data_IF_083463965660
#
_entry.id   IF_083463965660
#
_cell.length_a   1.000
_cell.length_b   1.000
_cell.length_c   1.000
_cell.angle_alpha   90.00
_cell.angle_beta   90.00
_cell.angle_gamma   90.00
#
_symmetry.space_group_name_H-M   'P 1'
#
loop_
_entity.id
_entity.type
_entity.pdbx_description
1 polymer ?
#
# COMPACT_ATOMS: atom_id res chain seq x y z
N UNK A 1 55.54 39.93 30.94
CA UNK A 1 54.67 39.50 32.06
C UNK A 1 54.69 38.11 32.42
N UNK A 2 54.24 37.91 33.76
CA UNK A 2 54.17 36.53 33.69
C UNK A 2 52.52 36.29 33.90
N UNK A 3 52.26 35.23 33.76
CA UNK A 3 50.81 34.48 34.49
C UNK A 3 51.18 33.16 34.16
N UNK A 4 50.96 31.83 35.66
CA UNK A 4 51.70 31.10 35.45
C UNK A 4 50.46 29.86 35.86
N UNK A 5 50.44 28.89 35.35
CA UNK A 5 50.00 27.48 35.80
C UNK A 5 50.01 27.76 37.59
N UNK A 6 48.25 27.38 37.21
CA UNK A 6 48.18 26.16 38.83
C UNK A 6 47.22 25.13 38.52
N UNK A 7 47.33 24.24 38.54
CA UNK A 7 46.70 23.14 38.62
C UNK A 7 45.77 22.79 40.34
N UNK A 8 44.55 23.06 40.58
CA UNK A 8 44.08 22.53 41.48
C UNK A 8 43.64 20.91 41.65
N UNK A 9 44.31 20.27 42.42
CA UNK A 9 44.10 18.99 42.10
C UNK A 9 43.50 18.98 43.77
N UNK A 10 42.12 18.56 43.32
CA UNK A 10 41.34 18.03 44.56
C UNK A 10 41.31 16.99 44.52
N UNK A 11 42.18 15.60 45.74
CA UNK A 11 41.91 14.39 45.64
C UNK A 11 40.40 14.44 46.91
N UNK A 12 39.83 13.50 46.43
CA UNK A 12 38.96 12.29 48.12
C UNK A 12 38.31 13.03 48.82
N UNK A 13 36.74 11.96 49.49
CA UNK A 13 37.19 10.59 49.13
C UNK A 13 35.75 9.59 49.06
N UNK A 14 35.82 8.68 48.42
CA UNK A 14 34.67 7.53 48.57
C UNK A 14 33.35 7.28 49.18
N UNK A 15 32.33 6.34 48.78
CA UNK A 15 31.42 5.71 49.29
C UNK A 15 30.03 6.01 49.70
N UNK A 16 29.14 6.34 48.91
CA UNK A 16 27.86 7.11 49.46
C UNK A 16 27.26 5.26 48.77
N UNK A 17 26.85 4.75 49.41
CA UNK A 17 26.30 3.21 48.92
C UNK A 17 25.04 3.41 48.09
N UNK A 18 25.33 2.71 47.24
CA UNK A 18 23.97 2.63 45.83
C UNK A 18 22.50 1.70 46.41
N UNK A 19 22.09 2.96 47.73
CA UNK A 19 20.71 2.20 47.67
C UNK A 19 19.75 3.25 46.65
N UNK A 20 19.89 2.11 45.51
CA UNK A 20 18.80 1.94 44.45
C UNK A 20 17.80 1.92 44.70
N UNK A 21 17.00 2.97 44.87
CA UNK A 21 15.43 2.94 45.50
C UNK A 21 15.37 1.35 44.09
N UNK A 22 14.88 0.11 44.89
CA UNK A 22 14.13 -0.52 44.01
C UNK A 22 12.84 0.09 43.62
N UNK A 23 12.92 0.51 42.19
CA UNK A 23 11.31 0.96 41.54
C UNK A 23 10.79 -0.51 41.32
N UNK A 24 10.19 -0.69 41.97
CA UNK A 24 9.17 -1.60 41.81
C UNK A 24 8.60 -1.29 40.83
N UNK A 25 8.51 -1.58 39.65
CA UNK A 25 7.83 -1.89 38.43
C UNK A 25 6.60 -2.30 38.90
N UNK A 26 5.70 -1.91 39.55
CA UNK A 26 4.46 -2.32 39.32
C UNK A 26 4.34 -2.48 38.14
N UNK A 27 4.20 -3.37 37.38
CA UNK A 27 4.11 -3.75 36.17
C UNK A 27 2.22 -3.67 36.87
N UNK A 28 2.00 -2.69 36.52
CA UNK A 28 0.55 -2.83 36.43
C UNK A 28 0.33 -3.18 35.39
N UNK A 29 -0.45 -4.52 35.01
CA UNK A 29 -0.43 -5.41 34.19
C UNK A 29 -1.95 -4.98 34.09
N UNK A 30 -2.72 -3.86 33.76
CA UNK A 30 -3.83 -3.04 33.18
C UNK A 30 -3.90 -4.41 31.55
N UNK A 31 -4.38 -5.43 31.97
CA UNK A 31 -4.81 -5.80 31.54
C UNK A 31 -6.52 -5.24 31.44
N UNK A 32 -6.55 -4.08 30.62
CA UNK A 32 -8.27 -3.88 30.24
C UNK A 32 -8.36 -4.55 29.81
N UNK A 33 -9.32 -5.86 29.84
CA UNK A 33 -10.43 -6.55 29.47
C UNK A 33 -11.17 -5.20 28.32
N UNK A 34 -10.69 -5.27 27.10
CA UNK A 34 -11.75 -5.02 26.27
C UNK A 34 -12.79 -5.66 26.42
N UNK A 35 -13.67 -5.02 26.36
CA UNK A 35 -15.55 -5.50 26.54
C UNK A 35 -15.31 -5.85 24.92
N UNK A 36 -16.18 -7.41 25.12
CA UNK A 36 -15.88 -8.09 23.33
C UNK A 36 -17.25 -7.29 22.84
N UNK A 37 -17.69 -6.64 22.97
CA UNK A 37 -18.14 -5.60 22.56
C UNK A 37 -17.96 -4.53 21.60
N UNK A 38 -16.61 -4.23 22.48
CA UNK A 38 -15.91 -3.08 22.17
C UNK A 38 -14.64 -3.64 20.95
N UNK A 39 -14.58 -4.80 21.35
CA UNK A 39 -13.48 -5.74 20.32
C UNK A 39 -14.25 -6.30 18.97
N UNK A 40 -15.24 -6.57 18.90
CA UNK A 40 -16.31 -7.26 18.00
C UNK A 40 -16.19 -6.06 17.06
N UNK A 41 -17.05 -4.84 17.74
CA UNK A 41 -16.46 -3.31 16.77
C UNK A 41 -15.39 -3.35 16.18
N UNK A 42 -14.22 -3.29 16.73
CA UNK A 42 -13.05 -2.49 16.06
C UNK A 42 -12.84 -3.35 15.22
N UNK A 43 -12.86 -5.39 15.18
CA UNK A 43 -12.83 -5.87 14.19
C UNK A 43 -13.88 -5.89 12.94
N UNK A 44 -14.60 -5.93 13.28
CA UNK A 44 -15.92 -5.47 12.25
C UNK A 44 -15.66 -3.74 11.33
N UNK A 45 -15.05 -2.28 12.43
CA UNK A 45 -14.54 -1.63 11.39
C UNK A 45 -13.38 -1.69 10.89
N UNK A 46 -12.14 -2.87 11.13
CA UNK A 46 -11.11 -3.04 10.56
C UNK A 46 -11.62 -3.96 9.06
N UNK A 47 -12.79 -4.15 8.84
CA UNK A 47 -12.77 -5.18 7.32
C UNK A 47 -12.08 -4.32 6.55
N UNK A 48 -12.08 -3.25 6.08
CA UNK A 48 -12.07 -2.14 5.20
C UNK A 48 -10.72 -2.65 4.93
N UNK A 49 -9.80 -2.16 6.01
CA UNK A 49 -8.63 -2.35 5.79
C UNK A 49 -7.88 -3.51 5.28
N UNK A 50 -8.55 -3.95 5.70
CA UNK A 50 -8.17 -5.63 5.65
C UNK A 50 -8.38 -5.76 4.32
N UNK A 51 -9.43 -6.17 3.60
CA UNK A 51 -9.69 -5.65 1.83
C UNK A 51 -8.88 -4.81 0.98
N UNK A 52 -8.49 -3.63 2.06
CA UNK A 52 -7.13 -2.86 1.09
C UNK A 52 -5.78 -3.67 1.28
N UNK A 53 -5.74 -4.07 2.14
CA UNK A 53 -4.47 -5.06 2.13
C UNK A 53 -4.38 -5.97 1.16
N UNK A 54 -5.19 -6.88 1.02
CA UNK A 54 -5.54 -7.74 0.02
C UNK A 54 -5.67 -7.42 -1.08
N UNK A 55 -6.19 -6.14 -1.58
CA UNK A 55 -6.27 -5.93 -2.71
C UNK A 55 -5.01 -5.17 -3.53
N UNK A 56 -4.17 -4.52 -2.28
CA UNK A 56 -3.16 -3.57 -2.55
C UNK A 56 -1.63 -4.68 -2.38
N UNK A 57 -1.36 -5.41 -1.45
CA UNK A 57 -0.52 -6.50 -1.20
C UNK A 57 0.19 -7.03 -2.50
N UNK A 58 1.20 -6.80 -2.20
CA UNK A 58 2.36 -7.85 -3.63
C UNK A 58 2.93 -8.81 -3.21
N UNK A 59 3.38 -9.04 -2.28
CA UNK A 59 3.50 -10.42 -1.59
C UNK A 59 2.45 -11.40 -1.14
N UNK A 60 2.41 -12.27 -2.08
CA UNK A 60 1.62 -13.63 -1.76
C UNK A 60 1.11 -14.19 -0.45
N UNK A 61 2.11 -14.59 0.20
CA UNK A 61 1.91 -15.05 1.53
C UNK A 61 0.76 -13.81 2.65
N UNK A 62 1.45 -13.09 2.75
CA UNK A 62 0.68 -11.62 3.31
C UNK A 62 -0.23 -11.65 2.84
N UNK A 63 -0.93 -11.58 1.51
CA UNK A 63 -2.15 -11.16 0.88
C UNK A 63 -3.02 -12.70 0.96
N UNK A 64 -2.68 -13.65 1.35
CA UNK A 64 -3.17 -14.98 1.99
C UNK A 64 -3.31 -14.87 3.38
N UNK A 65 -2.57 -13.87 4.09
CA UNK A 65 -2.96 -14.01 5.44
C UNK A 65 -3.65 -13.12 5.59
N UNK A 66 -3.85 -12.10 5.07
CA UNK A 66 -4.91 -10.77 5.02
C UNK A 66 -6.36 -11.52 4.64
N UNK A 67 -6.28 -12.74 3.59
CA UNK A 67 -7.09 -13.13 3.08
C UNK A 67 -8.19 -14.08 4.41
N UNK A 68 -7.26 -14.79 4.97
CA UNK A 68 -7.42 -15.73 6.10
C UNK A 68 -8.19 -14.86 7.30
N UNK A 69 -7.79 -13.65 7.65
CA UNK A 69 -8.04 -12.41 8.59
C UNK A 69 -9.72 -12.01 8.05
N UNK A 70 -9.64 -12.21 6.84
CA UNK A 70 -11.33 -11.39 5.88
C UNK A 70 -12.21 -12.73 6.30
N UNK A 71 -11.91 -13.96 6.14
CA UNK A 71 -12.80 -15.15 6.07
C UNK A 71 -13.01 -14.97 7.62
N UNK A 72 -12.66 -14.67 8.57
CA UNK A 72 -12.69 -14.71 9.99
C UNK A 72 -13.21 -13.49 10.39
N UNK A 73 -13.44 -12.61 9.83
CA UNK A 73 -13.76 -11.40 10.44
C UNK A 73 -15.88 -11.35 9.49
N UNK A 74 -15.50 -12.29 8.39
CA UNK A 74 -17.39 -12.92 8.09
C UNK A 74 -17.60 -13.47 8.58
N UNK A 75 -16.90 -14.40 9.33
CA UNK A 75 -17.61 -15.89 10.01
C UNK A 75 -17.87 -15.02 11.44
N UNK A 76 -17.53 -14.19 11.77
CA UNK A 76 -17.83 -13.75 13.07
C UNK A 76 -19.40 -12.70 12.68
N UNK A 77 -19.56 -12.29 11.58
CA UNK A 77 -21.09 -11.83 10.70
C UNK A 77 -22.10 -12.51 10.97
N UNK A 78 -21.57 -13.81 10.58
CA UNK A 78 -22.86 -14.68 10.75
C UNK A 78 -23.07 -15.42 11.49
N UNK A 79 -21.81 -15.85 13.12
CA UNK A 79 -22.45 -16.66 14.35
C UNK A 79 -22.93 -15.48 14.87
N UNK A 80 -23.90 -16.02 15.86
CA UNK A 80 -24.28 -15.08 17.33
C UNK A 80 -23.01 -14.88 17.80
N UNK A 81 -22.61 -13.48 18.26
CA UNK A 81 -21.27 -13.22 18.37
C UNK A 81 -21.55 -13.39 20.36
N UNK A 82 -22.59 -14.31 20.42
CA UNK A 82 -22.07 -14.89 22.09
C UNK A 82 -21.47 -16.05 22.42
N UNK A 83 -20.83 -16.39 21.28
CA UNK A 83 -20.18 -18.15 21.44
C UNK A 83 -18.96 -17.66 21.00
N UNK A 84 -18.53 -16.80 21.03
CA UNK A 84 -16.71 -16.41 21.13
C UNK A 84 -16.60 -16.16 22.31
N UNK A 85 -15.20 -16.98 22.58
CA UNK A 85 -14.99 -16.32 23.98
C UNK A 85 -14.08 -14.69 24.25
N UNK A 86 -13.65 -14.08 25.08
CA UNK A 86 -12.85 -12.74 25.06
C UNK A 86 -11.47 -12.70 24.34
N UNK A 87 -10.98 -13.90 25.25
CA UNK A 87 -9.47 -14.08 24.45
C UNK A 87 -9.48 -14.73 22.84
N UNK A 88 -10.46 -15.02 22.42
CA UNK A 88 -10.28 -15.24 21.02
C UNK A 88 -10.62 -14.24 20.26
N UNK A 89 -11.44 -13.03 20.50
CA UNK A 89 -11.65 -12.06 20.08
C UNK A 89 -10.52 -10.79 20.16
N UNK A 90 -9.76 -10.96 21.37
CA UNK A 90 -8.59 -10.20 21.45
C UNK A 90 -8.17 -10.98 20.45
N UNK A 91 -7.14 -12.30 20.70
CA UNK A 91 -6.41 -12.82 19.84
C UNK A 91 -6.68 -12.06 18.44
N UNK A 92 -7.87 -12.21 17.90
CA UNK A 92 -8.16 -11.63 16.35
C UNK A 92 -7.82 -10.73 16.21
N UNK A 93 -8.12 -9.85 16.95
CA UNK A 93 -7.53 -8.11 16.98
C UNK A 93 -6.52 -7.96 17.10
N UNK A 94 -5.88 -8.41 17.64
CA UNK A 94 -4.23 -8.51 17.96
C UNK A 94 -3.56 -8.79 16.38
N UNK A 95 -4.32 -10.02 16.14
CA UNK A 95 -3.66 -10.12 14.55
C UNK A 95 -4.23 -9.04 13.65
N UNK A 96 -5.17 -8.93 13.74
CA UNK A 96 -5.64 -7.91 12.53
C UNK A 96 -5.01 -6.34 12.88
N UNK A 97 -4.51 -5.97 13.99
CA UNK A 97 -3.92 -4.55 14.35
C UNK A 97 -2.26 -4.80 13.96
N UNK A 98 -1.64 -6.40 13.80
CA UNK A 98 -0.47 -6.46 13.43
C UNK A 98 -0.09 -6.70 11.98
N UNK A 99 -0.90 -7.49 11.09
CA UNK A 99 -1.47 -7.33 10.02
C UNK A 99 -1.42 -6.16 9.23
N UNK A 100 -2.15 -4.56 9.64
CA UNK A 100 -2.16 -3.57 9.77
C UNK A 100 -1.12 -2.57 9.61
N UNK A 101 -0.42 -3.05 10.73
CA UNK A 101 0.63 -2.16 11.12
C UNK A 101 1.82 -2.77 10.09
N UNK A 102 1.65 -3.81 9.98
CA UNK A 102 3.29 -4.88 9.13
C UNK A 102 2.50 -3.92 7.23
N UNK A 103 1.44 -4.34 7.29
CA UNK A 103 0.90 -3.25 5.80
C UNK A 103 1.45 -2.06 5.54
N UNK A 104 1.29 -1.33 6.81
CA UNK A 104 1.79 0.35 6.81
C UNK A 104 3.06 0.13 6.60
N UNK A 105 3.55 -0.09 7.13
CA UNK A 105 5.48 -0.30 7.36
C UNK A 105 6.00 -0.86 6.05
N UNK A 106 5.53 -1.78 5.46
CA UNK A 106 5.81 -2.21 4.29
C UNK A 106 5.11 -0.99 3.15
N UNK A 107 4.64 -0.62 3.45
CA UNK A 107 3.74 0.28 1.75
C UNK A 107 4.88 1.67 1.56
N UNK A 108 5.32 2.13 3.23
CA UNK A 108 6.17 3.18 2.92
C UNK A 108 7.72 2.63 1.78
N UNK A 109 7.77 2.97 0.80
CA UNK A 109 8.49 3.22 -0.54
C UNK A 109 9.64 4.42 -0.35
N UNK A 110 10.40 4.55 -0.85
CA UNK A 110 11.47 5.53 -0.47
C UNK A 110 12.96 5.10 -0.48
N UNK A 111 13.69 6.58 -0.10
CA UNK A 111 15.15 6.38 0.43
C UNK A 111 15.52 6.72 1.72
N UNK A 112 16.87 6.85 1.87
CA UNK A 112 17.19 7.86 3.39
C UNK A 112 16.74 9.38 3.56
N UNK A 113 16.21 10.03 2.35
CA UNK A 113 15.50 11.52 2.43
C UNK A 113 14.15 11.10 2.75
N UNK A 114 13.45 10.18 1.82
CA UNK A 114 12.11 10.67 1.68
C UNK A 114 11.74 9.30 1.49
N UNK A 115 10.39 8.71 2.37
CA UNK A 115 9.26 7.75 2.17
C UNK A 115 8.18 7.80 1.98
N UNK A 116 7.59 7.57 0.52
CA UNK A 116 6.06 7.88 1.01
C UNK A 116 5.03 6.70 0.86
N UNK A 117 4.19 6.49 1.84
CA UNK A 117 3.05 5.26 1.83
C UNK A 117 2.84 5.54 0.18
N UNK A 118 2.74 4.13 -0.48
CA UNK A 118 2.40 3.67 -1.58
C UNK A 118 0.78 3.52 -1.87
N UNK A 119 0.10 3.12 -0.56
CA UNK A 119 -1.18 3.57 -0.43
C UNK A 119 -1.42 4.99 -0.06
N UNK A 120 -2.15 5.40 -1.28
CA UNK A 120 -2.82 6.80 -1.24
C UNK A 120 -4.74 6.39 -0.87
N UNK A 121 -4.70 7.00 0.27
CA UNK A 121 -6.10 6.56 0.68
C UNK A 121 -7.19 7.43 0.42
N UNK A 122 -8.51 7.01 0.10
CA UNK A 122 -9.74 7.49 -0.06
C UNK A 122 -9.71 8.42 -1.77
N UNK A 123 -8.57 7.90 -2.39
CA UNK A 123 -8.78 8.84 -3.80
C UNK A 123 -9.09 7.95 -4.95
N UNK A 124 -10.06 7.21 -4.44
CA UNK A 124 -10.99 6.20 -5.42
C UNK A 124 -11.91 6.78 -6.69
N UNK A 125 -12.11 7.82 -6.44
CA UNK A 125 -12.70 8.92 -7.48
C UNK A 125 -11.69 10.13 -8.08
N UNK A 126 -10.77 9.80 -7.43
CA UNK A 126 -9.67 11.07 -8.10
C UNK A 126 -8.74 10.14 -8.97
N UNK A 127 -8.73 11.40 -10.60
CA UNK A 127 -7.82 10.94 -11.26
C UNK A 127 -6.33 10.72 -11.49
N UNK A 128 -6.10 9.76 -11.99
CA UNK A 128 -3.93 9.61 -11.26
C UNK A 128 -3.63 10.83 -12.60
N UNK A 129 -4.29 11.21 -13.65
CA UNK A 129 -3.46 11.79 -14.61
C UNK A 129 -3.49 13.40 -14.13
N UNK A 130 -4.76 13.49 -13.45
CA UNK A 130 -5.31 15.04 -12.35
C UNK A 130 -3.86 15.29 -11.52
N UNK A 131 -3.96 14.31 -10.99
CA UNK A 131 -2.59 14.06 -9.62
C UNK A 131 -0.95 14.45 -9.91
N UNK A 132 -1.18 13.65 -11.14
CA UNK A 132 0.53 13.83 -11.78
C UNK A 132 0.59 15.10 -12.32
N UNK A 133 -0.26 15.95 -13.57
CA UNK A 133 -0.25 17.41 -13.50
C UNK A 133 -0.11 18.04 -12.44
N UNK A 134 -0.70 17.89 -12.11
CA UNK A 134 -0.35 19.09 -10.29
C UNK A 134 0.63 18.65 -9.70
N UNK A 135 1.38 17.64 -9.38
CA UNK A 135 2.74 16.84 -9.13
C UNK A 135 3.60 18.22 -10.13
N UNK A 136 3.75 17.83 -11.43
CA UNK A 136 4.65 18.46 -12.24
C UNK A 136 4.75 19.88 -12.21
N UNK A 137 3.55 20.71 -11.75
CA UNK A 137 3.90 21.75 -11.54
C UNK A 137 4.38 22.34 -10.57
N UNK A 138 4.72 21.77 -9.62
CA UNK A 138 5.54 22.37 -8.12
C UNK A 138 7.03 21.73 -8.59
N UNK A 139 7.40 23.35 -8.03
CA UNK A 139 8.71 23.60 -8.13
C UNK A 139 9.55 23.73 -7.03
N UNK A 140 9.10 23.24 -5.99
CA UNK A 140 9.50 23.31 -4.73
C UNK A 140 9.42 22.29 -3.94
N UNK A 141 9.30 22.26 -2.38
CA UNK A 141 9.31 21.18 -1.84
C UNK A 141 7.79 21.55 -0.62
N UNK A 142 8.06 23.20 -0.62
CA UNK A 142 6.64 23.74 -0.19
C UNK A 142 5.40 23.42 -0.61
N UNK A 143 5.93 23.59 -2.05
CA UNK A 143 4.45 23.17 -3.14
C UNK A 143 4.07 21.71 -3.18
N UNK A 144 4.99 21.14 -2.67
CA UNK A 144 5.11 19.65 -3.54
C UNK A 144 4.69 18.95 -2.15
N UNK A 145 4.83 19.43 -0.75
CA UNK A 145 3.60 19.03 0.41
C UNK A 145 2.36 19.37 0.33
N UNK A 146 2.18 20.11 -0.25
CA UNK A 146 0.75 20.79 -0.08
C UNK A 146 -0.30 19.87 -1.32
N UNK A 147 0.32 19.82 -2.32
CA UNK A 147 -0.16 18.76 -3.19
C UNK A 147 -0.46 17.86 -2.23
N UNK A 148 0.62 16.96 -2.06
CA UNK A 148 0.88 15.84 -0.99
C UNK A 148 -0.06 15.85 -0.32
N UNK A 149 -0.70 16.59 0.72
CA UNK A 149 -1.66 16.91 1.52
C UNK A 149 -3.17 17.28 1.06
N UNK A 150 -3.09 17.67 -0.23
CA UNK A 150 -4.67 17.95 -0.92
C UNK A 150 -5.14 16.47 -1.59
N UNK A 151 -4.30 15.66 -1.49
CA UNK A 151 -4.40 14.08 -2.44
C UNK A 151 -4.06 13.56 -1.27
N UNK A 152 -3.94 13.42 0.63
CA UNK A 152 -3.79 12.50 0.95
C UNK A 152 -2.41 11.18 0.98
N UNK A 153 -1.75 12.17 0.69
CA UNK A 153 -0.48 11.30 -0.15
C UNK A 153 0.51 11.30 1.39
N UNK A 154 0.66 10.57 2.11
CA UNK A 154 1.22 10.18 3.37
C UNK A 154 2.83 10.02 3.34
N UNK A 155 3.90 11.02 3.66
CA UNK A 155 5.07 10.62 3.65
C UNK A 155 6.29 10.61 4.90
N UNK A 156 6.72 10.14 5.06
CA UNK A 156 8.11 10.40 6.13
C UNK A 156 9.07 11.36 5.86
N UNK A 157 9.88 12.26 6.34
CA UNK A 157 10.87 13.02 5.97
C UNK A 157 11.43 12.62 6.46
N UNK A 158 12.92 11.87 6.43
CA UNK A 158 14.06 11.60 6.58
C UNK A 158 15.49 12.28 7.45
N UNK A 159 15.32 13.34 6.13
CA UNK A 159 16.87 14.17 6.14
C UNK A 159 16.62 15.24 5.49
N UNK A 160 15.64 16.76 6.42
CA UNK A 160 15.11 17.51 6.07
C UNK A 160 16.31 18.61 5.13
N UNK A 161 17.49 18.69 5.67
CA UNK A 161 18.63 19.09 5.43
C UNK A 161 18.94 18.92 3.71
N UNK A 162 18.80 17.99 3.82
CA UNK A 162 19.41 17.46 1.94
C UNK A 162 18.15 17.84 0.84
N UNK A 163 17.50 18.67 1.34
CA UNK A 163 16.13 18.81 0.72
C UNK A 163 16.51 20.52 -0.17
N UNK A 164 17.54 20.56 -0.21
CA UNK A 164 17.83 21.95 -1.31
C UNK A 164 17.34 22.33 -2.28
N UNK A 165 16.68 21.35 -3.25
CA UNK A 165 16.50 21.34 -4.46
C UNK A 165 15.25 20.09 -4.68
N UNK A 166 14.40 20.09 -4.59
CA UNK A 166 13.69 18.85 -5.33
C UNK A 166 12.46 18.49 -6.29
N UNK A 167 12.18 17.78 -7.32
CA UNK A 167 11.51 18.53 -8.54
C UNK A 167 10.97 16.88 -8.80
N UNK A 168 9.59 17.17 -9.15
CA UNK A 168 8.93 15.70 -9.82
C UNK A 168 9.80 15.48 -11.40
N UNK A 169 10.24 14.52 -11.89
CA UNK A 169 10.63 14.66 -13.06
C UNK A 169 9.49 14.16 -14.07
N UNK A 170 9.90 14.70 -15.44
CA UNK A 170 9.30 15.07 -16.25
C UNK A 170 8.65 13.23 -16.99
N UNK A 171 9.50 12.49 -16.51
CA UNK A 171 9.24 10.71 -16.71
C UNK A 171 7.83 10.28 -15.70
N UNK A 172 7.60 11.22 -14.84
CA UNK A 172 6.73 10.65 -13.61
C UNK A 172 5.34 10.71 -15.05
N UNK A 173 4.70 9.56 -14.36
CA UNK A 173 3.01 9.30 -15.06
C UNK A 173 2.30 8.06 -14.52
N UNK A 174 1.13 8.31 -15.10
CA UNK A 174 -0.19 7.75 -14.20
C UNK A 174 -0.78 6.28 -15.12
N UNK A 175 -1.03 5.38 -14.78
CA UNK A 175 -1.95 4.81 -15.27
C UNK A 175 -3.03 4.18 -15.25
N UNK A 176 -4.07 5.10 -16.03
CA UNK A 176 -5.42 5.31 -15.24
C UNK A 176 -6.25 4.58 -15.23
N UNK A 177 -5.91 3.32 -15.82
CA UNK A 177 -6.34 1.94 -16.02
C UNK A 177 -6.44 1.14 -14.51
N UNK A 178 -5.01 1.55 -14.40
CA UNK A 178 -5.00 0.81 -13.15
C UNK A 178 -5.01 1.26 -11.87
N UNK A 179 -5.01 2.67 -11.83
CA UNK A 179 -5.29 3.90 -10.57
C UNK A 179 -4.33 3.82 -9.88
N UNK A 180 -2.88 3.56 -10.65
CA UNK A 180 -1.54 3.73 -10.32
C UNK A 180 -1.08 5.31 -10.96
N UNK A 181 0.25 5.23 -9.61
CA UNK A 181 0.79 6.54 -10.41
C UNK A 181 2.51 5.98 -10.01
N UNK A 182 3.13 6.43 -11.16
CA UNK A 182 4.64 6.10 -11.02
C UNK A 182 5.50 7.43 -10.75
N UNK A 183 5.49 7.85 -9.77
CA UNK A 183 6.39 9.23 -9.25
C UNK A 183 7.57 9.24 -9.16
N UNK A 184 8.09 9.91 -10.13
CA UNK A 184 9.89 10.42 -10.62
C UNK A 184 10.03 11.57 -9.42
N UNK A 185 11.05 11.21 -8.42
CA UNK A 185 11.19 12.34 -7.37
C UNK A 185 13.34 12.85 -7.79
N UNK A 186 13.41 14.02 -8.47
CA UNK A 186 14.98 14.78 -8.24
C UNK A 186 15.13 15.62 -6.85
N UNK A 187 16.34 15.05 -6.51
CA UNK A 187 16.62 15.78 -5.19
C UNK A 187 17.87 15.95 -5.43
N UNK A 188 18.24 17.23 -4.90
CA UNK A 188 19.76 18.08 -4.85
C UNK A 188 20.36 18.24 -6.35
N UNK A 189 21.04 19.13 -6.15
CA UNK A 189 21.91 19.57 -7.47
C UNK A 189 22.41 18.52 -8.53
N UNK A 190 23.01 17.14 -7.66
CA UNK A 190 23.05 16.27 -8.66
C UNK A 190 22.10 15.53 -8.79
N UNK A 191 20.61 15.71 -9.28
CA UNK A 191 20.01 15.23 -9.39
C UNK A 191 19.44 13.85 -9.25
N UNK A 192 19.78 13.26 -8.00
CA UNK A 192 19.44 12.07 -7.74
C UNK A 192 17.69 11.62 -7.85
N UNK A 193 17.63 10.45 -8.15
CA UNK A 193 16.60 9.80 -8.89
C UNK A 193 15.84 9.05 -7.99
N UNK A 194 14.58 8.81 -7.81
CA UNK A 194 14.03 7.91 -7.12
C UNK A 194 12.77 7.84 -7.36
N UNK A 195 11.93 6.86 -7.55
CA UNK A 195 10.96 6.45 -8.37
C UNK A 195 10.12 5.57 -6.83
N UNK A 196 8.61 5.95 -7.30
CA UNK A 196 7.49 5.99 -6.07
C UNK A 196 6.64 5.16 -7.48
N UNK A 197 6.01 4.22 -6.66
CA UNK A 197 4.41 4.10 -7.29
C UNK A 197 3.64 4.09 -6.07
N UNK A 198 2.25 4.78 -6.69
CA UNK A 198 1.28 5.37 -5.74
C UNK A 198 0.05 4.35 -6.22
N UNK A 199 -0.81 3.90 -5.31
CA UNK A 199 -1.82 3.38 -6.09
C UNK A 199 -3.40 3.89 -5.02
N UNK A 200 -4.40 3.56 -5.62
CA UNK A 200 -5.49 3.85 -4.75
C UNK A 200 -6.22 5.10 -5.36
N UNK A 201 -5.61 4.85 -6.67
CA UNK A 201 -6.52 5.87 -7.37
C UNK A 201 -7.86 5.64 -8.38
N UNK A 202 -8.91 6.32 -8.57
CA UNK A 202 -9.80 6.44 -9.82
C UNK A 202 -9.47 5.22 -10.87
N UNK A 203 -9.82 3.93 -11.40
CA UNK A 203 -9.58 3.35 -12.07
C UNK A 203 -10.72 3.99 -13.50
N UNK A 204 -10.11 3.51 -14.37
CA UNK A 204 -10.85 4.77 -15.26
C UNK A 204 -10.70 3.28 -16.88
N UNK A 205 -11.75 3.08 -17.44
CA UNK A 205 -11.69 2.05 -18.76
C UNK A 205 -10.99 2.48 -19.81
N UNK A 206 -10.69 1.68 -20.13
CA UNK A 206 -9.22 1.52 -21.15
C UNK A 206 -9.92 2.41 -22.75
N UNK A 207 -9.53 2.87 -23.54
CA UNK A 207 -9.86 3.70 -24.70
C UNK A 207 -10.33 2.27 -25.38
N UNK A 208 -9.66 1.09 -25.51
CA UNK A 208 -10.01 0.50 -26.39
C UNK A 208 -11.88 -0.54 -25.86
N UNK A 209 -12.28 -0.29 -24.09
CA UNK A 209 -13.25 -0.87 -23.73
C UNK A 209 -14.39 -0.42 -24.35
N UNK A 210 -13.86 1.18 -25.07
CA UNK A 210 -15.12 2.40 -25.09
C UNK A 210 -15.96 1.83 -26.73
N UNK A 211 -15.15 1.53 -27.55
CA UNK A 211 -15.14 1.05 -29.04
C UNK A 211 -16.11 -0.53 -29.40
N UNK A 212 -16.26 -1.18 -27.79
CA UNK A 212 -17.14 -2.45 -27.91
C UNK A 212 -18.37 -2.39 -27.80
N UNK A 213 -19.17 -1.18 -26.80
CA UNK A 213 -19.98 -0.72 -26.48
C UNK A 213 -20.95 0.30 -27.45
N UNK A 214 -20.11 0.79 -28.71
CA UNK A 214 -21.13 1.69 -29.68
C UNK A 214 -21.19 0.63 -31.07
N UNK A 215 -20.64 -0.10 -31.25
CA UNK A 215 -21.38 -1.01 -32.75
C UNK A 215 -22.42 -1.89 -32.16
N UNK A 216 -23.33 -1.99 -31.59
CA UNK A 216 -24.39 -3.06 -31.34
C UNK A 216 -25.75 -2.23 -31.57
N UNK A 217 -25.44 -1.23 -32.05
CA UNK A 217 -26.91 -0.36 -31.99
C UNK A 217 -27.56 0.07 -33.26
N UNK A 218 -27.19 -0.25 -34.64
CA UNK A 218 -27.72 -0.18 -35.98
C UNK A 218 -27.42 -1.28 -37.09
N UNK A 219 -28.42 -2.51 -36.23
CA UNK A 219 -28.71 -3.11 -37.33
C UNK A 219 -30.09 -3.90 -37.37
N UNK A 220 -31.50 -2.92 -38.36
CA UNK A 220 -32.33 -3.73 -39.21
C UNK A 220 -33.45 -3.94 -37.91
N UNK A 221 -34.61 -2.72 -38.12
CA UNK A 221 -36.31 -3.00 -38.62
C UNK A 221 -36.37 -3.69 -39.64
N UNK A 222 -36.75 -4.87 -39.81
CA UNK A 222 -37.65 -5.17 -40.93
C UNK A 222 -38.46 -6.35 -40.80
N UNK A 223 -39.64 -6.25 -40.50
CA UNK A 223 -40.59 -7.17 -40.72
C UNK A 223 -40.68 -8.43 -40.79
N UNK A 224 -41.61 -9.22 -40.90
CA UNK A 224 -42.64 -10.46 -40.73
C UNK A 224 -42.76 -11.96 -40.84
N UNK A 225 -43.19 -12.36 -40.39
CA UNK A 225 -44.21 -13.50 -40.85
C UNK A 225 -43.97 -14.85 -40.19
N UNK A 226 -44.88 -15.84 -40.10
CA UNK A 226 -45.27 -16.93 -39.81
C UNK A 226 -44.30 -18.15 -40.16
N UNK A 227 -44.27 -19.38 -39.05
CA UNK A 227 -43.94 -20.29 -39.63
C UNK A 227 -43.14 -21.78 -39.40
N UNK A 228 -44.11 -22.63 -38.64
CA UNK A 228 -43.93 -24.05 -38.19
C UNK A 228 -42.68 -24.99 -38.54
N UNK A 229 -42.33 -25.63 -36.90
CA UNK A 229 -41.94 -26.63 -36.94
C UNK A 229 -40.67 -27.44 -37.99
N UNK A 230 -39.49 -27.82 -37.37
CA UNK A 230 -38.52 -28.78 -38.07
C UNK A 230 -37.28 -29.05 -37.51
N UNK A 231 -37.42 -30.08 -37.41
CA UNK A 231 -36.44 -31.12 -36.23
C UNK A 231 -34.96 -31.00 -36.56
N UNK A 232 -34.11 -31.61 -35.65
CA UNK A 232 -32.46 -32.31 -36.24
C UNK A 232 -31.48 -31.29 -36.83
N UNK A 233 -30.37 -31.52 -36.44
CA UNK A 233 -29.20 -32.77 -36.25
C UNK A 233 -27.71 -32.13 -35.90
N UNK A 234 -27.23 -33.23 -35.50
CA UNK A 234 -25.98 -33.07 -35.40
C UNK A 234 -24.55 -32.11 -35.57
N UNK A 235 -23.78 -31.43 -34.80
CA UNK A 235 -22.21 -30.62 -35.45
C UNK A 235 -21.49 -30.71 -34.42
N UNK A 236 -21.07 -31.48 -33.40
CA UNK A 236 -20.26 -31.96 -32.99
C UNK A 236 -18.63 -31.93 -33.82
N UNK A 237 -18.15 -30.39 -32.97
CA UNK A 237 -16.90 -29.97 -33.49
C UNK A 237 -16.16 -29.74 -32.65
N UNK A 238 -14.74 -30.32 -32.18
CA UNK A 238 -13.92 -30.99 -31.48
C UNK A 238 -12.17 -29.19 -31.71
N UNK A 239 -12.16 -28.54 -31.42
CA UNK A 239 -10.87 -28.09 -31.43
C UNK A 239 -10.19 -28.35 -30.52
N UNK A 240 -8.75 -29.26 -31.18
CA UNK A 240 -7.58 -29.28 -30.53
C UNK A 240 -6.71 -28.07 -30.11
N UNK A 241 -6.08 -27.66 -28.90
CA UNK A 241 -5.51 -26.68 -29.16
C UNK A 241 -3.70 -26.93 -29.39
N UNK A 242 -3.15 -26.45 -30.29
CA UNK A 242 -1.77 -26.31 -30.61
C UNK A 242 -0.85 -25.87 -29.42
N UNK A 243 -0.25 -26.62 -29.46
CA UNK A 243 1.06 -26.18 -28.64
C UNK A 243 2.23 -25.42 -29.32
N UNK A 244 2.61 -24.53 -28.61
CA UNK A 244 3.81 -23.83 -29.22
C UNK A 244 5.34 -24.57 -28.87
N UNK A 245 5.91 -24.43 -29.68
CA UNK A 245 7.34 -25.38 -29.14
C UNK A 245 8.06 -24.44 -28.06
N UNK A 246 9.13 -25.07 -27.79
CA UNK A 246 10.31 -24.12 -26.86
C UNK A 246 11.13 -23.61 -27.65
N UNK A 247 11.51 -21.82 -27.59
CA UNK A 247 12.66 -21.64 -28.15
C UNK A 247 13.91 -22.29 -27.24
N UNK A 248 15.11 -22.50 -28.19
CA UNK A 248 16.38 -22.62 -27.38
C UNK A 248 17.18 -21.65 -26.67
N UNK A 249 17.91 -22.19 -25.99
CA UNK A 249 18.81 -21.19 -25.25
C UNK A 249 19.96 -20.30 -25.93
N UNK A 250 19.85 -18.93 -25.79
CA UNK A 250 21.27 -18.22 -26.20
C UNK A 250 22.14 -18.68 -25.45
N UNK A 251 23.58 -19.03 -25.82
CA UNK A 251 24.76 -18.97 -25.11
C UNK A 251 25.50 -17.82 -25.10
N UNK A 252 25.65 -16.98 -24.60
CA UNK A 252 26.56 -15.55 -23.70
C UNK A 252 28.21 -15.99 -23.82
N UNK A 253 29.16 -15.86 -24.93
CA UNK A 253 30.47 -15.68 -24.43
C UNK A 253 31.17 -15.09 -23.36
N UNK A 254 31.67 -15.91 -22.07
CA UNK A 254 32.68 -14.86 -21.22
C UNK A 254 34.03 -14.56 -21.80
N UNK A 255 34.04 -13.15 -21.64
CA UNK A 255 34.92 -12.49 -22.34
C UNK A 255 35.48 -12.09 -20.52
N UNK A 256 37.06 -12.83 -20.23
CA UNK A 256 37.44 -12.17 -19.30
C UNK A 256 38.69 -10.69 -19.30
N UNK A 257 38.77 -10.56 -18.52
CA UNK A 257 39.71 -9.13 -17.87
C UNK A 257 39.38 -9.66 -16.48
#
# INVERSE_FOLDING_TARGET
>A
MKKSLKCALFMMPSLGLLGLPLVAASCNKTNSKIDNKDALKNIKEAKKDIEEIIKYEKDALEKENATKLLDQIKNLEKEDSKKLSDKELSDLLEKIKEAIADFNNRSFLGNEILKINRLVKNQGNTESEKVVEELKKTSDWTKLKEVFAKYSIEFKLLEEDKIKEIKVADESHSHPHEGIIHLTIEFGQDKTKFNYELVGFKLEPSKEDKHKHEHDHDHENGNNHEGEHGEGNNGTSTTTPTTPAPSSPTTTPTSGK
#
